data_IF_835768547458
#
_entry.id   IF_835768547458
#
_cell.length_a   1.000
_cell.length_b   1.000
_cell.length_c   1.000
_cell.angle_alpha   90.00
_cell.angle_beta   90.00
_cell.angle_gamma   90.00
#
_symmetry.space_group_name_H-M   'P 1'
#
loop_
_entity.id
_entity.type
_entity.pdbx_description
1 polymer ?
#
# COMPACT_ATOMS: atom_id res chain seq x y z
N UNK A 1 -1.51 -0.51 -27.51
CA UNK A 1 -2.06 1.32 -27.61
C UNK A 1 -1.91 1.64 -26.20
N UNK A 2 -3.43 1.72 -25.57
CA UNK A 2 -3.96 1.89 -24.27
C UNK A 2 -3.67 1.53 -23.34
N UNK A 3 -2.90 0.47 -23.32
CA UNK A 3 -2.03 -0.55 -22.01
C UNK A 3 -0.73 0.67 -21.99
N UNK A 4 -0.35 1.01 -23.16
CA UNK A 4 1.17 1.82 -22.93
C UNK A 4 0.52 3.15 -22.24
N UNK A 5 -0.29 3.73 -22.87
CA UNK A 5 -0.85 4.55 -22.48
C UNK A 5 -0.85 4.94 -20.77
N UNK A 6 -2.02 4.60 -20.31
CA UNK A 6 -1.87 4.00 -18.97
C UNK A 6 -0.81 3.72 -18.34
N UNK A 7 0.08 2.84 -19.01
CA UNK A 7 1.54 2.97 -18.32
C UNK A 7 2.36 3.88 -17.73
N UNK A 8 2.04 4.92 -19.05
CA UNK A 8 2.65 6.14 -19.53
C UNK A 8 2.40 7.52 -18.06
N UNK A 9 0.90 7.16 -17.88
CA UNK A 9 0.21 8.33 -17.89
C UNK A 9 0.59 7.96 -15.91
N UNK A 10 0.87 6.52 -15.18
CA UNK A 10 0.95 6.21 -13.89
C UNK A 10 2.44 6.67 -13.87
N UNK A 11 3.31 6.23 -14.68
CA UNK A 11 4.73 6.48 -14.96
C UNK A 11 5.18 8.03 -14.43
N UNK A 12 4.33 8.91 -15.13
CA UNK A 12 5.09 10.77 -14.92
C UNK A 12 4.08 11.06 -13.51
N UNK A 13 2.77 10.35 -13.37
CA UNK A 13 2.56 10.82 -11.80
C UNK A 13 3.51 10.33 -10.69
N UNK A 14 4.23 9.15 -10.95
CA UNK A 14 4.69 8.09 -9.51
C UNK A 14 6.06 9.41 -9.98
N UNK A 15 6.60 9.37 -10.95
CA UNK A 15 7.68 10.24 -10.70
C UNK A 15 7.64 11.93 -10.49
N UNK A 16 6.43 12.53 -10.28
CA UNK A 16 6.16 13.86 -9.94
C UNK A 16 6.29 14.82 -10.80
N UNK A 17 5.92 14.33 -12.26
CA UNK A 17 5.93 14.99 -13.17
C UNK A 17 4.54 15.32 -13.97
N UNK A 18 3.48 14.65 -13.19
CA UNK A 18 2.28 14.73 -14.20
C UNK A 18 1.07 16.08 -13.87
N UNK A 19 2.02 16.34 -12.35
CA UNK A 19 1.85 17.29 -12.01
C UNK A 19 2.18 19.01 -11.50
N UNK A 20 2.51 20.47 -11.43
CA UNK A 20 3.47 21.15 -10.55
C UNK A 20 3.73 20.72 -9.51
N UNK A 21 4.87 21.09 -9.64
CA UNK A 21 5.00 20.52 -7.53
C UNK A 21 5.34 22.67 -6.80
N UNK A 22 4.48 22.40 -5.61
CA UNK A 22 4.07 23.73 -5.18
C UNK A 22 4.63 23.82 -3.57
N UNK A 23 5.13 24.99 -3.54
CA UNK A 23 6.25 25.41 -2.46
C UNK A 23 5.21 25.02 -0.91
N UNK A 24 3.96 25.65 -1.25
CA UNK A 24 3.27 25.62 0.07
C UNK A 24 2.54 24.36 0.53
N UNK A 25 2.23 23.46 -0.61
CA UNK A 25 1.93 21.56 0.27
C UNK A 25 2.72 20.83 1.18
N UNK A 26 3.76 21.52 1.46
CA UNK A 26 4.18 21.29 2.71
C UNK A 26 5.86 20.00 1.87
N UNK A 27 6.77 19.22 2.86
CA UNK A 27 7.59 18.24 2.29
C UNK A 27 6.95 16.67 2.65
N UNK A 28 7.25 15.37 2.40
CA UNK A 28 7.40 14.37 2.85
C UNK A 28 7.33 13.75 4.07
N UNK A 29 8.49 14.42 4.51
CA UNK A 29 9.13 14.45 5.43
C UNK A 29 7.99 14.72 7.00
N UNK A 30 7.17 15.54 6.61
CA UNK A 30 6.05 16.02 7.26
C UNK A 30 5.33 14.93 7.88
N UNK A 31 4.77 14.26 6.69
CA UNK A 31 3.83 12.68 6.97
C UNK A 31 4.96 11.95 7.42
N UNK A 32 6.07 11.18 7.05
CA UNK A 32 6.61 10.34 7.92
C UNK A 32 6.89 10.60 9.27
N UNK A 33 6.87 11.98 9.48
CA UNK A 33 6.95 12.30 11.34
C UNK A 33 5.70 12.11 11.69
N UNK A 34 4.38 12.65 11.31
CA UNK A 34 3.25 12.32 11.71
C UNK A 34 2.92 10.89 11.98
N UNK A 35 2.88 10.15 11.00
CA UNK A 35 2.93 8.62 10.89
C UNK A 35 3.96 7.66 12.42
N UNK A 36 5.46 8.41 12.68
CA UNK A 36 6.02 8.47 13.63
C UNK A 36 5.73 8.17 15.12
N UNK A 37 4.72 9.84 14.82
CA UNK A 37 4.13 9.63 15.98
C UNK A 37 2.76 9.51 16.59
N UNK A 38 1.91 8.86 15.47
CA UNK A 38 1.06 8.18 15.38
C UNK A 38 1.14 6.55 16.07
N UNK A 39 2.02 6.26 15.04
CA UNK A 39 2.54 4.75 15.67
C UNK A 39 3.06 4.68 17.04
N UNK A 40 3.92 5.92 17.89
CA UNK A 40 4.23 5.44 19.36
C UNK A 40 2.68 5.87 20.13
N UNK A 41 1.82 6.65 19.68
CA UNK A 41 0.78 6.81 20.61
C UNK A 41 -0.05 5.24 20.41
N UNK A 42 -0.35 4.55 19.08
CA UNK A 42 -0.54 2.89 19.17
C UNK A 42 -0.11 2.33 20.21
N UNK A 43 1.63 2.56 19.84
CA UNK A 43 2.10 1.45 20.88
C UNK A 43 2.08 1.95 22.22
N UNK A 44 2.20 2.97 22.83
CA UNK A 44 1.32 3.34 24.57
C UNK A 44 -0.20 2.58 24.78
N UNK A 45 -0.85 2.92 23.96
CA UNK A 45 -2.04 2.38 23.62
C UNK A 45 -2.52 0.96 23.81
N UNK A 46 -1.11 -0.19 23.45
CA UNK A 46 -1.05 -1.17 23.05
C UNK A 46 -1.64 -1.72 22.03
N UNK A 47 -1.74 -0.86 21.01
CA UNK A 47 -2.62 -1.79 19.89
C UNK A 47 -0.91 -1.82 18.96
N UNK A 48 0.29 -1.35 19.11
CA UNK A 48 0.70 -2.01 18.31
C UNK A 48 1.85 -2.32 19.26
N UNK A 49 2.78 -3.51 18.21
CA UNK A 49 4.58 -3.65 18.98
C UNK A 49 5.38 -2.53 18.93
N UNK A 50 6.17 -2.89 19.74
CA UNK A 50 7.03 -1.62 20.01
C UNK A 50 7.98 -1.92 18.84
N UNK A 51 7.87 -3.10 18.23
CA UNK A 51 8.83 -3.39 17.01
C UNK A 51 8.19 -2.41 15.65
N UNK A 52 7.74 -1.99 15.94
CA UNK A 52 6.64 -1.15 14.66
C UNK A 52 7.28 0.03 14.58
N UNK A 53 8.31 0.38 15.83
CA UNK A 53 8.58 1.87 15.76
C UNK A 53 9.95 1.61 15.06
N UNK A 54 10.61 0.95 14.55
CA UNK A 54 11.98 0.65 14.08
C UNK A 54 11.26 0.94 13.05
N UNK A 55 11.59 2.21 12.60
CA UNK A 55 11.23 3.09 11.35
C UNK A 55 12.08 3.13 10.44
N UNK A 56 12.11 2.82 8.69
CA UNK A 56 13.10 2.92 7.96
C UNK A 56 13.40 4.23 7.73
N UNK A 57 14.28 4.84 7.27
CA UNK A 57 14.71 6.37 6.96
C UNK A 57 15.59 6.00 5.84
N UNK A 58 15.29 6.86 4.50
CA UNK A 58 15.40 6.49 2.90
C UNK A 58 16.25 7.83 2.94
N UNK A 59 17.31 8.01 2.68
CA UNK A 59 17.69 9.17 2.37
C UNK A 59 18.77 9.80 1.04
N UNK A 60 19.23 10.40 0.21
CA UNK A 60 20.17 10.47 -0.35
C UNK A 60 21.20 11.41 0.10
N UNK A 61 22.70 10.47 -0.10
CA UNK A 61 24.03 11.36 0.12
C UNK A 61 24.67 12.29 -0.42
N UNK A 62 25.51 12.73 -0.28
CA UNK A 62 26.29 14.16 -0.59
C UNK A 62 27.21 13.27 -1.93
N UNK A 63 27.40 11.82 -1.94
CA UNK A 63 28.05 11.31 -2.92
C UNK A 63 27.00 10.88 -4.27
N UNK A 64 25.43 11.60 -3.75
CA UNK A 64 24.01 11.25 -4.92
C UNK A 64 23.43 10.09 -5.07
N UNK A 65 24.33 8.78 -3.73
CA UNK A 65 23.26 7.49 -3.37
C UNK A 65 22.61 7.27 -2.69
N UNK A 66 21.63 6.69 -2.69
CA UNK A 66 20.70 6.44 -1.77
C UNK A 66 20.77 5.00 -0.72
N UNK A 67 20.38 5.59 0.86
CA UNK A 67 20.64 4.72 1.65
C UNK A 67 19.63 4.87 2.71
N UNK A 68 19.74 3.38 3.38
CA UNK A 68 18.19 3.26 4.30
C UNK A 68 19.27 2.58 5.52
N UNK A 69 18.61 3.60 6.61
CA UNK A 69 18.82 3.47 8.13
C UNK A 69 17.89 2.94 8.52
N UNK A 70 18.08 1.55 9.41
CA UNK A 70 17.21 0.65 10.16
C UNK A 70 17.97 1.14 11.53
N UNK A 71 17.87 1.47 12.65
CA UNK A 71 18.23 2.04 13.72
C UNK A 71 20.03 1.93 13.73
N UNK A 72 20.57 1.21 13.69
CA UNK A 72 22.01 1.27 13.82
C UNK A 72 22.92 1.04 12.47
N UNK A 73 22.08 -0.05 11.50
CA UNK A 73 22.32 -0.37 10.26
C UNK A 73 22.07 0.49 9.27
N UNK A 74 22.67 0.92 8.14
CA UNK A 74 23.00 1.57 7.15
C UNK A 74 23.56 1.18 6.10
N UNK A 75 22.20 1.43 5.23
CA UNK A 75 22.59 0.10 3.93
C UNK A 75 22.26 0.77 2.89
N UNK A 76 23.17 1.01 1.81
CA UNK A 76 23.52 1.42 0.06
C UNK A 76 22.17 0.51 -0.25
N UNK A 77 21.24 1.51 -0.65
CA UNK A 77 20.19 0.94 -1.71
C UNK A 77 20.14 1.70 -2.66
N UNK A 78 21.27 2.15 -3.35
CA UNK A 78 20.88 2.94 -4.97
C UNK A 78 20.68 2.17 -5.92
N UNK A 79 20.97 0.93 -6.06
CA UNK A 79 20.38 -0.15 -7.28
C UNK A 79 19.02 -0.40 -7.15
N UNK A 80 18.17 -0.06 -5.89
CA UNK A 80 16.48 -0.96 -5.53
C UNK A 80 16.00 0.53 -6.09
N UNK A 81 16.73 1.98 -6.02
CA UNK A 81 16.26 3.15 -6.74
C UNK A 81 15.64 2.91 -7.96
N UNK A 82 14.11 3.40 -8.84
CA UNK A 82 13.84 2.99 -9.62
C UNK A 82 13.83 4.43 -10.67
N UNK A 83 13.81 5.26 -9.96
CA UNK A 83 14.12 6.72 -10.43
C UNK A 83 14.35 7.78 -9.76
N UNK A 84 14.83 9.22 -9.86
CA UNK A 84 15.05 10.37 -8.70
C UNK A 84 13.89 11.17 -8.56
N UNK A 85 13.28 10.93 -7.53
CA UNK A 85 12.30 12.33 -6.98
C UNK A 85 12.24 13.73 -7.02
N UNK A 86 11.46 14.31 -6.70
CA UNK A 86 11.30 15.86 -6.55
C UNK A 86 11.68 15.82 -5.30
N UNK A 87 12.47 17.20 -4.88
CA UNK A 87 12.97 17.62 -4.02
C UNK A 87 12.33 17.43 -2.33
N UNK A 88 10.95 17.09 -3.07
CA UNK A 88 10.42 17.26 -1.37
C UNK A 88 9.24 16.14 -1.48
N UNK A 89 9.60 15.30 -2.43
CA UNK A 89 9.72 13.73 -1.83
C UNK A 89 10.12 13.24 -1.56
N UNK A 90 9.89 11.79 -0.63
CA UNK A 90 10.71 10.83 -0.35
C UNK A 90 10.37 9.37 -0.65
N UNK A 91 11.73 8.13 -0.75
CA UNK A 91 10.97 6.89 -0.60
C UNK A 91 11.13 6.53 0.37
N UNK A 92 9.73 5.68 0.47
CA UNK A 92 9.88 4.97 1.67
C UNK A 92 9.40 3.14 1.91
N UNK A 93 9.50 3.32 2.83
CA UNK A 93 8.72 1.81 2.45
C UNK A 93 7.09 1.58 2.39
N UNK A 94 6.38 0.49 1.87
CA UNK A 94 4.89 0.44 2.58
C UNK A 94 4.50 0.57 3.76
N UNK A 95 5.34 -0.37 4.58
CA UNK A 95 4.85 -0.94 5.91
C UNK A 95 5.54 -0.03 6.84
N UNK A 96 5.63 1.50 6.41
CA UNK A 96 5.94 2.34 6.96
C UNK A 96 4.58 3.05 7.00
N UNK A 97 4.05 3.28 5.80
CA UNK A 97 2.42 4.33 5.95
C UNK A 97 1.45 3.46 6.09
N UNK A 98 1.76 2.03 6.08
CA UNK A 98 0.26 1.31 6.32
C UNK A 98 0.18 -0.07 7.58
N UNK A 99 -0.75 0.31 8.33
CA UNK A 99 -1.01 -0.96 9.40
C UNK A 99 -1.14 -2.62 8.26
N UNK A 100 -0.69 -3.34 8.67
CA UNK A 100 -0.70 -4.43 7.68
C UNK A 100 -1.25 -5.56 8.60
N UNK A 101 -2.08 -6.01 7.96
CA UNK A 101 -2.89 -7.47 8.42
C UNK A 101 -3.24 -8.45 7.20
N UNK A 102 -3.00 -9.64 7.35
CA UNK A 102 -3.42 -10.66 6.57
C UNK A 102 -5.08 -11.36 7.11
N UNK A 103 -5.49 -11.50 5.84
CA UNK A 103 -7.17 -12.44 6.27
C UNK A 103 -6.73 -14.11 7.81
N UNK A 104 -7.80 -14.45 7.85
CA UNK A 104 -7.86 -15.70 8.39
C UNK A 104 -7.51 -16.80 7.71
N UNK A 105 -6.40 -17.89 7.80
CA UNK A 105 -7.06 -19.17 6.82
C UNK A 105 -8.17 -19.78 7.49
N UNK A 106 -8.79 -20.58 6.21
CA UNK A 106 -9.74 -21.87 6.88
C UNK A 106 -8.83 -22.99 7.16
N UNK A 107 -9.02 -23.81 8.37
CA UNK A 107 -8.86 -24.77 8.65
C UNK A 107 -9.51 -25.68 9.13
N UNK A 108 -9.17 -27.06 10.04
CA UNK A 108 -10.49 -27.69 10.35
C UNK A 108 -10.92 -27.24 12.01
N UNK A 109 -9.67 -26.68 12.29
CA UNK A 109 -9.99 -25.95 13.99
C UNK A 109 -10.83 -24.38 14.20
N UNK A 110 -11.20 -24.25 13.01
CA UNK A 110 -12.03 -22.71 12.78
C UNK A 110 -13.52 -22.90 13.11
N UNK A 111 -13.44 -23.46 14.18
CA UNK A 111 -15.20 -23.89 14.57
C UNK A 111 -15.58 -22.81 15.63
N UNK A 112 -14.79 -22.07 15.99
CA UNK A 112 -14.92 -20.54 16.88
C UNK A 112 -15.28 -19.38 16.60
N UNK A 113 -16.24 -18.64 17.31
CA UNK A 113 -16.21 -17.28 16.67
C UNK A 113 -18.32 -17.17 16.24
N UNK A 114 -17.97 -16.12 15.61
CA UNK A 114 -19.29 -15.50 14.73
C UNK A 114 -18.95 -15.97 13.14
N UNK A 115 -20.00 -16.78 12.54
CA UNK A 115 -20.14 -17.03 11.35
C UNK A 115 -20.44 -15.06 10.81
N UNK A 116 -19.37 -14.86 10.17
CA UNK A 116 -19.49 -13.99 9.05
C UNK A 116 -18.68 -14.17 7.73
N UNK A 117 -19.50 -13.58 6.45
CA UNK A 117 -19.29 -13.68 5.11
C UNK A 117 -17.64 -13.23 5.14
N UNK A 118 -16.80 -13.51 4.33
CA UNK A 118 -15.95 -13.01 3.83
C UNK A 118 -15.08 -12.95 2.17
N UNK A 119 -14.34 -12.39 2.13
CA UNK A 119 -13.58 -12.01 0.60
C UNK A 119 -12.43 -13.11 0.66
N UNK A 120 -12.40 -13.35 -0.77
CA UNK A 120 -11.04 -14.41 -0.94
C UNK A 120 -10.49 -13.75 -2.05
N UNK A 121 -9.01 -13.85 -3.06
CA UNK A 121 -8.64 -13.22 -3.85
C UNK A 121 -9.62 -13.26 -5.59
N UNK A 122 -10.47 -14.54 -5.13
CA UNK A 122 -11.45 -14.73 -6.53
C UNK A 122 -12.79 -13.71 -6.26
N UNK A 123 -12.66 -12.77 -4.90
CA UNK A 123 -13.56 -11.50 -4.84
C UNK A 123 -12.90 -10.46 -5.33
N UNK A 124 -11.83 -10.09 -5.31
CA UNK A 124 -10.99 -8.56 -5.56
C UNK A 124 -10.41 -8.43 -7.06
N UNK A 125 -10.87 -7.53 -7.22
CA UNK A 125 -10.45 -6.92 -8.92
C UNK A 125 -9.46 -5.97 -8.96
N UNK A 126 -9.07 -5.17 -9.53
CA UNK A 126 -8.37 -4.03 -9.85
C UNK A 126 -9.74 -2.90 -9.88
N UNK A 127 -10.26 -3.04 -10.05
CA UNK A 127 -11.54 -2.08 -10.21
C UNK A 127 -13.00 -2.42 -9.68
N UNK A 128 -12.82 -3.29 -8.62
CA UNK A 128 -13.83 -3.48 -8.01
C UNK A 128 -14.18 -5.08 -7.14
N UNK A 129 -14.63 -5.37 -6.47
CA UNK A 129 -15.66 -6.55 -6.10
C UNK A 129 -16.11 -7.19 -6.87
N UNK A 130 -15.99 -8.51 -6.71
CA UNK A 130 -17.43 -9.44 -6.89
C UNK A 130 -18.12 -10.12 -5.42
N UNK A 131 -19.01 -9.69 -5.16
CA UNK A 131 -19.81 -9.85 -3.85
C UNK A 131 -21.29 -10.93 -4.12
N UNK A 132 -21.04 -11.79 -4.98
CA UNK A 132 -22.25 -12.73 -5.10
C UNK A 132 -21.82 -13.95 -3.70
N UNK A 133 -22.69 -14.43 -3.39
CA UNK A 133 -22.70 -15.82 -2.99
C UNK A 133 -21.30 -15.90 -2.21
N UNK A 134 -21.11 -14.85 -1.05
CA UNK A 134 -20.03 -14.68 -0.07
C UNK A 134 -20.36 -16.33 0.84
N UNK A 135 -18.80 -16.89 0.81
CA UNK A 135 -18.53 -17.78 1.93
C UNK A 135 -18.71 -16.99 3.21
N UNK A 136 -18.70 -18.32 4.31
CA UNK A 136 -18.87 -17.61 5.72
C UNK A 136 -17.73 -18.64 6.72
N UNK A 137 -17.09 -17.97 7.42
CA UNK A 137 -16.36 -18.82 8.66
C UNK A 137 -16.18 -18.11 9.87
N UNK A 138 -16.68 -18.92 10.70
CA UNK A 138 -16.27 -18.10 12.47
C UNK A 138 -15.23 -17.13 12.64
N UNK A 139 -14.89 -16.14 12.80
CA UNK A 139 -14.01 -15.40 13.40
C UNK A 139 -14.24 -14.64 15.25
N UNK A 140 -13.57 -15.25 16.10
CA UNK A 140 -13.23 -15.17 17.23
C UNK A 140 -12.96 -12.88 17.18
N UNK A 141 -13.35 -12.51 18.48
CA UNK A 141 -13.10 -11.08 18.58
C UNK A 141 -11.93 -10.79 18.20
N UNK A 142 -10.71 -11.08 18.57
CA UNK A 142 -9.23 -10.55 18.02
C UNK A 142 -8.74 -10.95 16.88
N UNK A 143 -9.83 -11.66 16.00
CA UNK A 143 -9.50 -11.87 14.76
C UNK A 143 -10.37 -10.81 14.01
N UNK A 144 -11.11 -10.77 14.19
CA UNK A 144 -12.43 -9.66 13.80
C UNK A 144 -11.73 -8.48 13.25
N UNK A 145 -10.98 -7.52 14.37
CA UNK A 145 -10.41 -6.62 14.22
C UNK A 145 -8.97 -6.60 13.79
N UNK A 146 -8.22 -7.64 13.28
CA UNK A 146 -7.09 -7.64 12.47
C UNK A 146 -7.37 -8.35 11.17
N UNK A 147 -8.75 -8.71 10.98
CA UNK A 147 -9.13 -9.47 9.72
C UNK A 147 -9.86 -8.60 8.82
N UNK A 148 -10.45 -7.96 9.52
CA UNK A 148 -12.20 -6.99 8.83
C UNK A 148 -11.40 -6.08 8.23
N UNK A 149 -11.97 -5.33 6.91
CA UNK A 149 -11.68 -4.36 5.96
C UNK A 149 -13.17 -3.94 6.34
N UNK A 150 -12.23 -1.68 6.16
CA UNK A 150 -13.18 -0.93 6.07
C UNK A 150 -13.14 -0.22 4.97
N UNK A 151 -14.12 1.12 5.15
CA UNK A 151 -14.05 2.05 3.97
C UNK A 151 -12.39 2.55 3.97
N UNK A 152 -11.96 2.64 2.89
CA UNK A 152 -10.75 3.38 2.60
C UNK A 152 -9.74 2.14 2.77
N UNK A 153 -9.67 0.98 3.20
CA UNK A 153 -8.24 0.15 3.53
C UNK A 153 -8.10 -0.40 2.25
N UNK A 154 -6.78 -0.75 1.76
CA UNK A 154 -6.22 -1.12 0.19
C UNK A 154 -5.99 -2.58 0.44
N UNK A 155 -6.89 -2.92 -0.44
CA UNK A 155 -6.89 -4.43 -0.05
C UNK A 155 -6.20 -5.50 -1.38
N UNK A 156 -4.76 -6.15 -1.20
CA UNK A 156 -4.01 -7.21 -2.07
C UNK A 156 -4.16 -7.77 -2.28
N UNK A 157 -4.14 -8.54 -3.39
CA UNK A 157 -4.21 -10.20 -3.44
C UNK A 157 -2.32 -10.25 -3.18
N UNK A 158 -1.97 -11.61 -2.19
CA UNK A 158 -0.75 -12.42 -2.20
C UNK A 158 -0.71 -13.16 -2.89
N UNK A 159 -1.35 -13.88 -3.74
CA UNK A 159 -1.53 -15.01 -4.66
C UNK A 159 -2.80 -15.01 -5.63
N UNK A 160 -2.65 -15.92 -6.44
CA UNK A 160 -3.54 -15.73 -7.88
C UNK A 160 -2.70 -14.73 -9.04
N UNK A 161 -3.66 -13.49 -8.94
CA UNK A 161 -3.16 -12.37 -9.25
C UNK A 161 -2.53 -11.77 -8.85
N UNK A 162 -1.18 -11.30 -8.55
CA UNK A 162 -0.21 -10.93 -7.55
C UNK A 162 -0.01 -9.89 -7.25
N UNK A 163 -0.59 -8.55 -6.41
CA UNK A 163 -0.21 -7.35 -6.60
C UNK A 163 -1.46 -6.95 -7.01
N UNK A 164 -2.65 -7.57 -7.53
CA UNK A 164 -4.03 -6.91 -7.79
C UNK A 164 -4.11 -6.43 -6.74
N UNK A 165 -4.89 -5.14 -6.82
CA UNK A 165 -5.44 -4.53 -5.55
C UNK A 165 -6.78 -3.69 -5.79
N UNK A 166 -7.73 -3.41 -4.71
CA UNK A 166 -8.51 -2.33 -4.21
C UNK A 166 -8.54 -1.76 -3.30
N UNK A 167 -9.65 -0.52 -3.62
CA UNK A 167 -10.22 0.02 -2.15
C UNK A 167 -11.20 -0.45 -1.83
N UNK A 168 -11.55 -1.03 -0.79
CA UNK A 168 -12.59 -0.92 -0.13
C UNK A 168 -13.67 0.36 0.24
N UNK A 169 -14.38 0.57 -0.70
CA UNK A 169 -14.72 1.79 -0.89
C UNK A 169 -16.48 1.69 -0.37
N UNK A 170 -16.81 0.34 0.53
CA UNK A 170 -18.31 0.44 0.78
C UNK A 170 -18.40 1.02 2.51
N UNK A 171 -19.13 1.36 2.15
CA UNK A 171 -19.61 1.46 3.89
C UNK A 171 -20.03 0.67 4.63
N UNK A 172 -20.40 -0.51 4.86
CA UNK A 172 -19.83 -1.81 5.67
C UNK A 172 -18.68 -2.28 5.48
N UNK A 173 -18.10 -3.44 6.84
CA UNK A 173 -17.53 -3.82 6.84
C UNK A 173 -17.01 -4.98 6.45
N UNK A 174 -16.27 -5.93 5.91
CA UNK A 174 -16.28 -7.32 5.61
C UNK A 174 -14.96 -7.90 6.03
N UNK A 175 -14.92 -9.46 6.05
CA UNK A 175 -13.91 -10.51 6.52
C UNK A 175 -13.06 -10.46 5.51
N UNK A 176 -11.72 -11.14 5.84
CA UNK A 176 -10.54 -11.34 4.92
C UNK A 176 -10.04 -12.69 5.12
N UNK A 177 -10.11 -13.20 4.01
CA UNK A 177 -9.40 -14.99 3.82
C UNK A 177 -7.44 -14.12 4.05
N UNK A 178 -6.90 -15.24 4.37
CA UNK A 178 -5.34 -15.16 4.48
C UNK A 178 -4.57 -14.73 3.47
N UNK A 179 -5.11 -14.69 2.12
CA UNK A 179 -4.33 -14.30 0.81
C UNK A 179 -4.68 -12.63 0.43
N UNK A 180 -5.33 -12.18 1.22
CA UNK A 180 -5.27 -10.69 0.93
C UNK A 180 -4.93 -9.68 2.24
N UNK A 181 -3.73 -9.18 1.85
CA UNK A 181 -3.35 -8.19 3.03
C UNK A 181 -4.43 -6.68 2.94
N UNK A 182 -4.60 -7.03 4.33
CA UNK A 182 -5.27 -5.25 4.21
C UNK A 182 -4.05 -4.51 4.07
N UNK A 183 -4.42 -3.38 4.18
CA UNK A 183 -3.36 -1.77 4.63
C UNK A 183 -4.23 -0.92 4.58
N UNK A 184 -4.27 -0.41 6.24
CA UNK A 184 -4.73 0.79 6.83
C UNK A 184 -3.65 1.48 6.72
N UNK A 185 -4.22 3.13 6.31
CA UNK A 185 -3.16 3.91 6.64
C UNK A 185 -2.98 4.37 8.18
N UNK A 186 -2.10 4.72 8.42
CA UNK A 186 -1.24 5.18 10.03
C UNK A 186 -2.34 6.53 10.12
N UNK A 187 -1.81 7.25 9.40
CA UNK A 187 -2.77 8.68 9.02
C UNK A 187 -3.33 9.07 8.61
N UNK A 188 -4.07 9.91 7.98
CA UNK A 188 -5.32 9.62 6.72
C UNK A 188 -4.12 10.57 5.37
N UNK A 189 -4.19 10.28 4.64
CA UNK A 189 -3.64 10.41 3.26
C UNK A 189 -4.68 9.82 2.28
N UNK A 190 -3.99 10.05 0.90
CA UNK A 190 -4.49 9.54 -0.77
C UNK A 190 -4.76 8.20 -1.05
N UNK A 191 -4.70 7.34 -0.01
CA UNK A 191 -4.57 5.96 -0.57
C UNK A 191 -5.26 5.51 -1.79
N UNK A 192 -5.76 6.18 -2.75
CA UNK A 192 -5.77 5.68 -4.20
C UNK A 192 -4.40 6.07 -5.00
N UNK A 193 -3.51 6.79 -4.45
CA UNK A 193 -2.28 7.37 -4.72
C UNK A 193 -1.92 5.93 -5.36
N UNK A 194 -1.22 5.49 -3.83
CA UNK A 194 -0.62 4.22 -3.05
C UNK A 194 -1.13 2.76 -4.32
N UNK A 195 -2.93 2.25 -4.40
CA UNK A 195 -3.30 1.89 -5.32
C UNK A 195 -2.50 2.26 -6.86
N UNK A 196 -2.70 2.87 -7.20
CA UNK A 196 -1.99 3.64 -8.61
C UNK A 196 -0.66 3.31 -9.08
N UNK A 197 0.15 3.28 -7.67
CA UNK A 197 1.99 2.93 -7.91
C UNK A 197 1.70 0.82 -7.45
N UNK A 198 0.66 0.29 -7.22
CA UNK A 198 0.90 -1.01 -7.17
C UNK A 198 0.04 -1.37 -8.79
N UNK A 199 -0.71 -0.30 -9.26
CA UNK A 199 -1.26 -0.52 -10.57
C UNK A 199 0.00 -0.21 -11.66
N UNK A 200 0.89 0.61 -11.84
CA UNK A 200 2.20 0.89 -12.52
C UNK A 200 2.88 -0.31 -12.08
N UNK A 201 3.14 -0.91 -10.74
CA UNK A 201 4.46 -1.84 -10.51
C UNK A 201 3.84 -3.34 -10.63
N UNK A 202 2.80 -3.68 -11.68
CA UNK A 202 2.04 -4.99 -11.86
C UNK A 202 1.75 -4.82 -13.55
N UNK A 203 1.49 -3.09 -14.16
CA UNK A 203 1.96 -3.32 -15.26
C UNK A 203 3.17 -2.97 -15.82
N UNK A 204 4.57 -2.76 -15.42
CA UNK A 204 5.67 -2.97 -15.55
C UNK A 204 6.24 -3.55 -15.08
N UNK A 205 5.64 -4.92 -14.73
CA UNK A 205 6.09 -6.30 -14.43
C UNK A 205 6.93 -6.30 -13.43
N UNK A 206 6.67 -5.04 -12.49
CA UNK A 206 7.72 -5.15 -10.70
C UNK A 206 7.19 -5.96 -9.65
N UNK A 207 6.02 -6.34 -10.02
CA UNK A 207 5.06 -7.18 -9.36
C UNK A 207 4.24 -7.83 -9.54
N UNK A 208 4.11 -9.62 -9.26
CA UNK A 208 3.46 -10.49 -10.19
C UNK A 208 4.01 -10.99 -11.26
N UNK A 209 4.95 -10.76 -12.06
CA UNK A 209 4.95 -10.99 -13.40
C UNK A 209 6.16 -12.42 -12.78
N UNK A 210 6.57 -13.65 -14.58
CA UNK A 210 7.32 -14.25 -14.48
C UNK A 210 9.48 -13.64 -14.46
N UNK A 211 9.29 -12.40 -14.21
CA UNK A 211 10.62 -12.26 -14.14
C UNK A 211 11.19 -11.67 -12.98
N UNK A 212 12.35 -10.76 -12.67
CA UNK A 212 13.22 -10.18 -11.47
C UNK A 212 12.55 -9.67 -10.66
N UNK A 213 11.47 -8.98 -11.05
CA UNK A 213 10.67 -8.35 -10.05
C UNK A 213 9.86 -9.07 -8.71
N UNK A 214 9.10 -8.93 -8.02
CA UNK A 214 8.52 -9.75 -6.40
C UNK A 214 7.50 -10.62 -6.87
N UNK A 215 8.36 -11.56 -7.15
CA UNK A 215 7.57 -13.21 -8.00
C UNK A 215 6.51 -13.48 -6.67
N UNK A 216 6.33 -13.03 -5.08
CA UNK A 216 5.41 -13.44 -4.39
C UNK A 216 4.90 -12.67 -3.50
N UNK A 217 3.86 -12.34 -3.10
CA UNK A 217 3.61 -10.93 -2.49
C UNK A 217 3.79 -11.29 -0.97
N UNK A 218 4.53 -11.74 -0.72
CA UNK A 218 3.96 -12.33 1.10
C UNK A 218 4.23 -11.09 2.16
N UNK A 219 3.96 -11.06 2.84
CA UNK A 219 4.08 -9.86 4.13
C UNK A 219 5.32 -9.59 4.05
N UNK A 220 6.57 -10.15 3.71
CA UNK A 220 8.01 -9.32 4.44
C UNK A 220 8.14 -8.46 3.31
N UNK A 221 7.71 -9.15 1.97
CA UNK A 221 7.77 -7.98 0.33
C UNK A 221 7.06 -7.41 -0.10
N UNK A 222 5.95 -7.21 0.52
CA UNK A 222 4.92 -6.22 0.81
C UNK A 222 5.29 -4.67 1.89
N UNK A 223 5.60 -5.48 2.94
CA UNK A 223 6.05 -4.57 3.84
C UNK A 223 7.36 -3.89 3.45
N UNK A 224 8.39 -4.24 2.81
CA UNK A 224 9.26 -4.00 2.23
C UNK A 224 9.20 -3.12 0.92
N UNK A 225 8.46 -2.97 0.27
CA UNK A 225 8.25 -2.43 -1.30
C UNK A 225 8.40 -1.18 -1.07
N UNK A 226 9.26 -0.21 -2.11
CA UNK A 226 9.67 1.05 -2.01
C UNK A 226 8.89 1.69 -2.81
N UNK A 227 8.00 2.74 -2.13
CA UNK A 227 7.60 3.37 -2.87
C UNK A 227 7.29 5.10 -2.76
N UNK A 228 7.73 6.14 -3.85
CA UNK A 228 7.44 7.28 -3.00
C UNK A 228 6.78 8.23 -2.58
N UNK A 229 6.69 8.97 -1.68
CA UNK A 229 6.02 9.77 -0.81
C UNK A 229 6.01 11.08 -0.92
N UNK A 230 5.07 11.49 -2.11
CA UNK A 230 4.86 13.29 -2.02
C UNK A 230 4.24 13.77 -1.22
N UNK A 231 4.01 15.27 -0.53
CA UNK A 231 3.19 15.84 0.55
C UNK A 231 1.96 15.55 -0.43
N UNK A 232 0.87 15.38 1.08
CA UNK A 232 -0.32 15.00 0.97
C UNK A 232 -1.47 16.12 0.03
N UNK A 233 -1.28 16.85 0.23
CA UNK A 233 -2.28 17.70 -1.08
C UNK A 233 -1.85 17.48 -2.24
N UNK A 234 -0.29 17.41 -2.63
CA UNK A 234 0.32 16.67 -4.22
C UNK A 234 -0.36 15.33 -4.54
N UNK A 235 -0.49 14.46 -3.44
CA UNK A 235 -1.26 12.89 -3.59
C UNK A 235 -2.59 13.18 -4.22
N UNK A 236 -3.16 14.03 -3.87
CA UNK A 236 -4.63 14.32 -4.30
C UNK A 236 -4.84 15.36 -5.52
N UNK A 237 -3.74 15.80 -5.90
CA UNK A 237 -3.88 16.18 -7.27
C UNK A 237 -3.64 15.43 -8.07
N UNK A 238 -2.40 14.59 -8.18
CA UNK A 238 -2.13 13.63 -9.01
C UNK A 238 -3.22 12.61 -9.30
N UNK A 239 -3.96 11.96 -8.29
CA UNK A 239 -5.13 11.27 -8.40
C UNK A 239 -6.26 12.03 -8.86
N UNK A 240 -6.05 13.16 -8.74
CA UNK A 240 -7.41 13.62 -9.55
C UNK A 240 -7.26 14.19 -11.36
N UNK A 241 -5.77 14.10 -10.99
CA UNK A 241 -5.38 14.47 -12.41
C UNK A 241 -5.24 12.84 -13.67
N UNK A 242 -5.00 12.26 -13.09
CA UNK A 242 -4.60 10.43 -13.47
C UNK A 242 -6.51 10.08 -13.67
N UNK A 243 -7.43 10.47 -12.70
CA UNK A 243 -8.66 9.97 -13.15
C UNK A 243 -9.03 10.82 -14.25
N UNK A 244 -8.80 12.17 -14.59
CA UNK A 244 -9.18 12.95 -15.59
C UNK A 244 -8.83 12.33 -16.78
N UNK A 245 -7.74 12.16 -16.94
CA UNK A 245 -6.75 11.59 -18.02
C UNK A 245 -7.38 10.05 -18.07
N UNK A 246 -7.68 9.30 -17.04
CA UNK A 246 -8.35 8.13 -17.51
C UNK A 246 -9.76 8.22 -18.29
N UNK A 247 -10.66 9.15 -17.56
CA UNK A 247 -11.89 9.19 -18.35
C UNK A 247 -11.50 9.39 -19.77
N UNK A 248 -11.13 10.49 -20.46
CA UNK A 248 -10.30 10.55 -21.46
C UNK A 248 -9.71 9.34 -22.49
N UNK A 249 -10.05 8.45 -21.92
CA UNK A 249 -9.51 7.41 -22.54
C UNK A 249 -10.35 6.07 -22.39
N UNK A 250 -11.48 6.05 -22.10
CA UNK A 250 -12.71 5.37 -22.33
C UNK A 250 -13.50 5.45 -23.71
#
# INVERSE_FOLDING_TARGET
>A
MWHNLKKSILQEAIQGKLVPQIAEEGIAQDLLEQIRQEKQKLVKEGKLKKSALTDSVIYKGDDNKYYEQIDKENKEITEDILFDLPNKWQWCRIGTIFMHNNGKQLNKGNSKGKLMKYITTSNLYWDGFVLDNLKEMPFENNEIDRCMAVKGDLLVCEGGDIGRSCIWNYDFPIMLQNHIHKLRPYIPLCTKFFYYIFNLYNLAGLIGGKGIGIQGFSSKALHNTLVPLPPQKEQYRIVTQIEKLFEQLR
#
